data_IF_316698317282
#
_entry.id   IF_316698317282
#
_cell.length_a   1.000
_cell.length_b   1.000
_cell.length_c   1.000
_cell.angle_alpha   90.00
_cell.angle_beta   90.00
_cell.angle_gamma   90.00
#
_symmetry.space_group_name_H-M   'P 1'
#
loop_
_entity.id
_entity.type
_entity.pdbx_description
1 polymer ?
#
# COMPACT_ATOMS: atom_id res chain seq x y z
N UNK A 1 47.45 1.15 44.61
CA UNK A 1 45.96 1.42 44.23
C UNK A 1 45.82 2.94 43.29
N UNK A 2 44.89 2.39 42.56
CA UNK A 2 45.22 3.83 41.76
C UNK A 2 43.69 4.92 41.99
N UNK A 3 44.11 6.12 42.28
CA UNK A 3 43.40 6.81 42.73
C UNK A 3 42.69 7.54 41.71
N UNK A 4 41.24 7.89 41.47
CA UNK A 4 40.27 8.26 40.81
C UNK A 4 40.61 9.79 40.74
N UNK A 5 40.62 10.30 39.51
CA UNK A 5 40.45 11.73 39.43
C UNK A 5 39.25 12.11 39.06
N UNK A 6 39.06 13.63 39.74
CA UNK A 6 37.95 14.16 40.06
C UNK A 6 38.24 15.17 39.64
N UNK A 7 36.63 16.20 39.04
CA UNK A 7 36.87 17.23 38.61
C UNK A 7 37.85 18.29 39.65
N UNK A 8 38.12 18.52 40.70
CA UNK A 8 38.69 19.15 41.48
C UNK A 8 40.14 19.27 41.06
N UNK A 9 40.34 17.80 40.87
CA UNK A 9 41.80 17.60 40.33
C UNK A 9 42.34 18.27 39.09
N UNK A 10 41.37 18.87 38.42
CA UNK A 10 41.44 19.56 36.99
C UNK A 10 41.97 21.17 37.60
N UNK A 11 42.88 21.69 36.44
CA UNK A 11 43.32 22.79 36.27
C UNK A 11 41.66 23.64 36.32
N UNK A 12 41.71 25.01 36.92
CA UNK A 12 40.76 25.85 37.00
C UNK A 12 39.91 26.01 35.64
N UNK A 13 40.46 26.53 34.56
CA UNK A 13 40.52 26.80 33.16
C UNK A 13 39.12 25.37 33.02
N UNK A 14 39.61 24.64 33.19
CA UNK A 14 39.38 23.01 32.72
C UNK A 14 38.22 22.85 33.65
N UNK A 15 38.04 23.28 35.04
CA UNK A 15 36.77 23.16 36.11
C UNK A 15 35.42 23.63 35.59
N UNK A 16 35.65 25.17 35.40
CA UNK A 16 34.96 25.74 34.79
C UNK A 16 34.36 25.59 33.58
N UNK A 17 35.02 24.83 32.38
CA UNK A 17 34.26 24.16 31.34
C UNK A 17 33.69 22.87 31.62
N UNK A 18 34.39 22.22 32.44
CA UNK A 18 33.95 20.79 32.99
C UNK A 18 32.15 21.23 33.66
N UNK A 19 32.02 22.05 34.28
CA UNK A 19 30.92 22.95 35.25
C UNK A 19 29.89 22.98 34.29
N UNK A 20 30.29 23.76 33.19
CA UNK A 20 29.54 24.42 32.00
C UNK A 20 28.91 23.11 31.16
N UNK A 21 29.69 21.91 30.86
CA UNK A 21 29.49 20.87 30.43
C UNK A 21 28.25 20.26 31.13
N UNK A 22 28.21 20.02 32.58
CA UNK A 22 27.35 19.85 33.08
C UNK A 22 26.12 20.13 33.46
N UNK A 23 26.10 21.74 33.33
CA UNK A 23 24.93 22.41 33.68
C UNK A 23 24.17 22.61 32.14
N UNK A 24 25.00 22.25 31.00
CA UNK A 24 24.43 22.47 29.86
C UNK A 24 23.75 21.01 29.84
N UNK A 25 24.17 20.15 30.32
CA UNK A 25 23.62 18.40 29.83
C UNK A 25 22.43 18.62 31.11
N UNK A 26 22.26 19.24 31.93
CA UNK A 26 21.33 19.20 33.31
C UNK A 26 20.02 20.25 33.18
N UNK A 27 19.27 19.53 31.84
CA UNK A 27 17.67 19.60 32.33
C UNK A 27 16.87 19.28 31.30
N UNK A 28 16.47 17.47 31.10
CA UNK A 28 15.56 17.18 30.32
C UNK A 28 13.98 17.96 30.55
N UNK A 29 13.78 18.97 29.20
CA UNK A 29 12.53 19.81 29.69
C UNK A 29 11.45 18.44 30.06
N UNK A 30 10.92 18.57 31.00
CA UNK A 30 9.89 17.80 31.29
C UNK A 30 8.83 18.17 30.39
N UNK A 31 8.56 17.57 29.37
CA UNK A 31 7.28 17.95 28.30
C UNK A 31 5.95 17.45 29.30
N UNK A 32 4.82 18.72 29.23
CA UNK A 32 4.14 17.73 30.29
C UNK A 32 2.96 16.34 29.57
N UNK A 33 2.76 15.41 30.65
CA UNK A 33 2.72 14.05 30.03
C UNK A 33 0.98 14.30 29.47
N UNK A 34 1.02 14.26 28.37
CA UNK A 34 -0.38 13.68 27.37
C UNK A 34 -0.77 13.28 28.03
N UNK A 35 -2.20 13.19 28.10
CA UNK A 35 -3.55 12.81 28.59
C UNK A 35 -3.68 11.45 27.42
N UNK A 36 -4.44 10.33 28.44
CA UNK A 36 -4.61 8.66 27.91
C UNK A 36 -4.38 8.51 26.22
N UNK A 37 -3.77 7.64 26.01
CA UNK A 37 -3.36 6.86 24.37
C UNK A 37 -4.87 7.05 24.23
N UNK A 38 -5.31 7.37 23.08
CA UNK A 38 -6.62 7.10 22.90
C UNK A 38 -6.76 5.68 22.15
N UNK A 39 -7.74 4.52 22.54
CA UNK A 39 -7.86 3.12 21.89
C UNK A 39 -7.03 3.43 20.36
N UNK A 40 -6.34 2.75 19.98
CA UNK A 40 -6.33 2.45 18.44
C UNK A 40 -7.51 2.72 17.67
N UNK A 41 -7.65 3.98 17.09
CA UNK A 41 -8.31 4.02 16.37
C UNK A 41 -8.64 3.42 14.47
N UNK A 42 -9.13 2.39 14.62
CA UNK A 42 -9.27 1.81 13.55
C UNK A 42 -9.64 2.71 12.47
N UNK A 43 -8.27 3.17 11.79
CA UNK A 43 -8.85 4.49 10.42
C UNK A 43 -9.10 3.34 9.26
N UNK A 44 -10.08 4.63 9.49
CA UNK A 44 -11.02 4.13 7.09
C UNK A 44 -9.91 4.69 7.04
N UNK A 45 -9.52 3.80 5.46
CA UNK A 45 -9.03 4.28 4.47
C UNK A 45 -9.48 5.42 3.89
N UNK A 46 -9.24 6.86 3.83
CA UNK A 46 -10.47 7.61 3.04
C UNK A 46 -10.13 7.46 1.90
N UNK A 47 -10.91 7.70 0.53
CA UNK A 47 -11.59 7.56 -0.50
C UNK A 47 -11.61 5.90 -1.20
N UNK A 48 -11.56 5.91 -2.84
CA UNK A 48 -12.31 4.68 -3.40
C UNK A 48 -11.21 4.02 -3.68
N UNK A 49 -9.75 3.97 -3.37
CA UNK A 49 -8.72 3.17 -3.13
C UNK A 49 -8.54 3.19 -4.73
N UNK A 50 -8.98 3.30 -5.74
CA UNK A 50 -8.71 3.30 -7.13
C UNK A 50 -7.38 4.69 -7.93
N UNK A 51 -6.27 4.20 -8.66
CA UNK A 51 -6.12 4.30 -9.36
C UNK A 51 -6.45 5.23 -10.72
N UNK A 52 -6.00 6.83 -11.02
CA UNK A 52 -6.70 7.13 -12.14
C UNK A 52 -7.66 6.43 -13.14
N UNK A 53 -6.68 5.38 -13.61
CA UNK A 53 -6.50 4.52 -14.74
C UNK A 53 -7.80 3.91 -14.52
N UNK A 54 -7.96 2.80 -13.13
CA UNK A 54 -9.23 1.83 -12.64
C UNK A 54 -10.50 3.65 -12.08
N UNK A 55 -10.37 3.93 -11.83
CA UNK A 55 -11.47 5.32 -11.72
C UNK A 55 -11.93 5.77 -13.02
N UNK A 56 -10.87 5.73 -14.15
CA UNK A 56 -11.47 6.55 -15.99
C UNK A 56 -12.01 4.84 -16.02
N UNK A 57 -11.67 4.34 -16.19
CA UNK A 57 -12.51 2.28 -16.63
C UNK A 57 -13.36 2.32 -16.01
N UNK A 58 -13.66 2.32 -14.64
CA UNK A 58 -14.79 1.90 -13.82
C UNK A 58 -15.77 3.15 -14.67
N UNK A 59 -15.55 4.32 -14.70
CA UNK A 59 -16.80 5.50 -15.64
C UNK A 59 -17.07 4.57 -16.59
N UNK A 60 -16.39 3.87 -17.44
CA UNK A 60 -16.46 3.37 -18.37
C UNK A 60 -17.77 2.22 -18.54
N UNK A 61 -17.19 1.37 -17.60
CA UNK A 61 -17.50 0.05 -17.19
C UNK A 61 -18.72 0.17 -16.64
N UNK A 62 -18.92 1.02 -15.76
CA UNK A 62 -20.54 1.48 -14.79
C UNK A 62 -21.61 1.37 -15.77
N UNK A 63 -21.85 2.12 -16.62
CA UNK A 63 -23.29 1.96 -17.68
C UNK A 63 -23.66 0.87 -18.03
N UNK A 64 -22.81 -0.38 -18.23
CA UNK A 64 -22.43 -1.50 -19.21
C UNK A 64 -22.80 -2.27 -18.34
N UNK A 65 -22.52 -2.51 -17.36
CA UNK A 65 -22.76 -4.04 -16.30
C UNK A 65 -23.36 -3.40 -15.03
N UNK A 66 -24.26 -5.07 -14.68
CA UNK A 66 -24.63 -4.27 -13.57
C UNK A 66 -24.26 -4.47 -12.40
N UNK A 67 -23.47 -5.89 -12.12
CA UNK A 67 -22.67 -5.87 -11.03
C UNK A 67 -21.32 -5.62 -10.88
N UNK A 68 -20.78 -4.95 -10.50
CA UNK A 68 -19.30 -4.13 -10.23
C UNK A 68 -18.16 -4.78 -8.77
N UNK A 69 -17.62 -5.76 -8.92
CA UNK A 69 -17.01 -6.29 -7.41
C UNK A 69 -15.63 -5.84 -7.43
N UNK A 70 -14.87 -4.90 -7.06
CA UNK A 70 -13.68 -4.34 -6.68
C UNK A 70 -12.41 -5.53 -6.09
N UNK A 71 -11.73 -6.27 -6.67
CA UNK A 71 -10.07 -7.00 -6.09
C UNK A 71 -10.86 -7.97 -5.91
N UNK A 72 -11.67 -8.80 -6.02
CA UNK A 72 -12.36 -10.18 -5.39
C UNK A 72 -10.71 -11.04 -5.53
N UNK A 73 -11.20 -12.06 -4.54
CA UNK A 73 -10.20 -12.81 -4.09
C UNK A 73 -10.50 -14.15 -4.75
N UNK A 74 -9.46 -14.53 -5.63
CA UNK A 74 -9.43 -15.83 -6.78
C UNK A 74 -8.33 -16.85 -6.15
N UNK A 75 -8.08 -17.64 -5.15
CA UNK A 75 -7.29 -18.42 -4.85
C UNK A 75 -6.81 -19.46 -6.31
N UNK A 76 -5.72 -19.47 -6.61
CA UNK A 76 -4.67 -20.38 -7.51
C UNK A 76 -4.08 -21.20 -7.11
N UNK A 77 -3.57 -21.64 -5.76
CA UNK A 77 -2.72 -22.50 -5.24
C UNK A 77 -2.38 -22.21 -3.38
N UNK A 78 -2.22 -23.05 -3.02
CA UNK A 78 -1.90 -22.56 -1.71
C UNK A 78 -1.21 -21.77 -1.25
N UNK A 79 -1.93 -20.83 -0.66
CA UNK A 79 -0.79 -19.43 -0.60
C UNK A 79 -0.87 -18.32 -1.81
N UNK A 80 -1.41 -19.03 -2.86
CA UNK A 80 -1.59 -18.32 -4.12
C UNK A 80 -2.63 -17.52 -4.43
N UNK A 81 -2.72 -16.31 -4.77
CA UNK A 81 -4.19 -15.42 -4.78
C UNK A 81 -4.30 -14.89 -6.04
N UNK A 82 -5.05 -14.58 -6.69
CA UNK A 82 -5.25 -13.95 -7.77
C UNK A 82 -6.49 -12.44 -7.99
N UNK A 83 -6.48 -11.45 -7.92
CA UNK A 83 -6.91 -10.61 -7.70
C UNK A 83 -7.14 -9.25 -8.41
N UNK A 84 -8.18 -9.69 -9.56
CA UNK A 84 -8.43 -8.82 -11.18
C UNK A 84 -8.80 -7.26 -10.04
N UNK A 85 -8.60 -6.30 -10.74
CA UNK A 85 -8.91 -5.19 -10.30
C UNK A 85 -10.35 -4.69 -10.23
N UNK A 86 -11.25 -5.35 -11.56
CA UNK A 86 -13.03 -5.17 -11.37
C UNK A 86 -13.32 -7.06 -11.87
N UNK A 87 -14.36 -7.47 -11.24
CA UNK A 87 -14.98 -8.79 -11.78
C UNK A 87 -16.83 -7.69 -12.21
N UNK A 88 -16.60 -7.96 -13.27
CA UNK A 88 -18.20 -7.42 -13.85
C UNK A 88 -19.32 -8.90 -14.05
N UNK A 89 -20.58 -8.24 -13.52
CA UNK A 89 -21.64 -9.22 -14.10
C UNK A 89 -22.43 -8.57 -14.82
N UNK A 90 -23.31 -9.22 -15.93
CA UNK A 90 -23.96 -8.79 -17.07
C UNK A 90 -24.51 -10.23 -17.33
N UNK A 91 -26.29 -10.42 -17.26
CA UNK A 91 -27.01 -10.78 -18.19
C UNK A 91 -26.58 -12.24 -18.09
N UNK A 92 -25.37 -13.39 -17.38
CA UNK A 92 -25.22 -14.16 -16.98
C UNK A 92 -23.63 -14.49 -17.27
N UNK A 93 -23.06 -13.87 -18.16
CA UNK A 93 -21.36 -13.14 -17.96
C UNK A 93 -21.08 -12.28 -17.31
N UNK A 94 -19.63 -13.13 -16.84
CA UNK A 94 -19.22 -13.21 -16.23
C UNK A 94 -17.41 -12.62 -16.46
N UNK A 95 -16.73 -11.04 -15.67
CA UNK A 95 -15.46 -11.05 -16.99
C UNK A 95 -14.68 -10.53 -15.36
N UNK A 96 -13.52 -10.91 -15.62
CA UNK A 96 -12.67 -10.33 -14.95
C UNK A 96 -11.92 -9.48 -15.39
N UNK A 97 -11.75 -8.17 -15.08
CA UNK A 97 -11.01 -6.74 -16.01
C UNK A 97 -9.39 -6.40 -14.98
N UNK A 98 -8.49 -6.63 -15.70
CA UNK A 98 -7.39 -5.79 -15.25
C UNK A 98 -7.14 -4.56 -15.94
N UNK A 99 -7.32 -3.67 -15.07
CA UNK A 99 -6.43 -2.13 -15.88
C UNK A 99 -4.65 -2.48 -16.01
N UNK A 100 -3.98 -2.25 -16.79
CA UNK A 100 -2.64 -1.60 -16.68
C UNK A 100 -2.70 -0.40 -16.84
N UNK A 101 -1.36 0.07 -16.22
CA UNK A 101 -0.98 1.63 -16.41
C UNK A 101 0.54 0.85 -17.70
N UNK A 102 1.03 2.06 -17.93
CA UNK A 102 2.00 1.77 -18.90
C UNK A 102 3.42 0.98 -19.33
N UNK A 103 3.28 0.33 -17.60
CA UNK A 103 4.72 -0.29 -17.65
C UNK A 103 4.96 -1.64 -16.54
N UNK A 104 4.08 -2.52 -16.60
CA UNK A 104 4.17 -3.57 -15.81
C UNK A 104 3.43 -5.10 -16.49
N UNK A 105 4.49 -6.06 -16.87
CA UNK A 105 4.12 -7.15 -17.51
C UNK A 105 3.78 -7.87 -16.13
N UNK A 106 3.79 -7.82 -14.67
CA UNK A 106 4.14 -8.39 -14.11
C UNK A 106 2.67 -8.82 -13.45
N UNK A 107 2.41 -10.31 -13.71
CA UNK A 107 0.89 -10.57 -13.39
C UNK A 107 0.35 -11.52 -14.21
N UNK A 108 1.15 -11.60 -15.37
CA UNK A 108 0.27 -12.08 -17.02
C UNK A 108 0.39 -13.92 -16.13
N UNK A 109 1.37 -14.38 -15.68
CA UNK A 109 1.02 -15.69 -15.63
C UNK A 109 0.15 -16.29 -14.66
N UNK A 110 -0.52 -15.29 -13.43
CA UNK A 110 -1.50 -15.73 -12.50
C UNK A 110 -2.87 -15.87 -13.33
N UNK A 111 -2.87 -14.33 -14.43
CA UNK A 111 -4.08 -14.10 -14.85
C UNK A 111 -4.64 -15.86 -15.84
N UNK A 112 -3.37 -16.03 -16.37
CA UNK A 112 -3.21 -17.18 -17.42
C UNK A 112 -3.97 -18.23 -16.87
N UNK A 113 -2.90 -18.65 -15.29
CA UNK A 113 -3.72 -19.60 -14.22
C UNK A 113 -5.14 -19.71 -13.83
N UNK A 114 -6.05 -18.20 -13.93
CA UNK A 114 -6.48 -18.13 -13.40
C UNK A 114 -7.99 -18.66 -14.18
N UNK A 115 -7.35 -17.86 -15.47
CA UNK A 115 -8.47 -18.39 -17.21
C UNK A 115 -8.37 -19.65 -17.03
N UNK A 116 -7.30 -20.51 -16.71
CA UNK A 116 -7.37 -21.98 -16.96
C UNK A 116 -8.52 -22.76 -15.38
N UNK A 117 -8.24 -21.95 -14.37
CA UNK A 117 -9.05 -22.42 -13.22
C UNK A 117 -10.64 -22.35 -13.44
N UNK A 118 -10.83 -20.71 -14.00
CA UNK A 118 -11.92 -20.46 -13.96
C UNK A 118 -12.28 -19.87 -15.16
N UNK A 119 -12.85 -21.07 -15.93
CA UNK A 119 -13.16 -20.89 -17.28
C UNK A 119 -14.31 -20.31 -17.87
N UNK A 120 -15.34 -20.08 -16.70
CA UNK A 120 -16.72 -19.49 -16.96
C UNK A 120 -16.37 -17.66 -16.67
N UNK A 121 -15.07 -16.96 -15.80
CA UNK A 121 -15.21 -16.37 -16.25
C UNK A 121 -13.71 -15.33 -17.30
N UNK A 122 -14.36 -14.67 -18.27
CA UNK A 122 -13.86 -13.98 -18.96
C UNK A 122 -12.33 -13.46 -18.76
N UNK A 123 -11.33 -13.54 -19.01
CA UNK A 123 -10.42 -12.20 -18.28
C UNK A 123 -9.82 -11.46 -19.49
N UNK A 124 -9.87 -10.22 -19.13
CA UNK A 124 -9.82 -9.24 -20.03
C UNK A 124 -8.86 -7.73 -19.39
N UNK A 125 -7.24 -7.80 -20.08
CA UNK A 125 -6.45 -6.85 -19.63
C UNK A 125 -6.91 -5.24 -20.58
N UNK A 126 -6.91 -4.49 -19.83
CA UNK A 126 -7.38 -3.23 -20.49
C UNK A 126 -6.12 -2.10 -20.35
N UNK A 127 -5.66 -1.60 -20.97
CA UNK A 127 -4.65 0.03 -21.05
C UNK A 127 -4.82 0.62 -21.90
N UNK A 128 -4.49 2.03 -22.06
CA UNK A 128 -4.45 3.13 -23.38
C UNK A 128 -2.99 3.04 -23.73
N UNK A 129 -3.30 3.21 -24.94
CA UNK A 129 -2.22 3.62 -25.93
C UNK A 129 -2.48 4.53 -26.94
N UNK A 130 -1.60 5.98 -26.55
CA UNK A 130 -2.30 6.89 -27.57
C UNK A 130 -3.76 7.60 -26.91
N UNK A 131 -4.16 7.38 -25.92
CA UNK A 131 -5.53 7.71 -25.29
C UNK A 131 -6.75 7.13 -25.68
N UNK A 132 -6.32 5.83 -26.26
CA UNK A 132 -7.28 5.14 -26.61
C UNK A 132 -7.56 3.98 -25.84
N UNK A 133 -8.85 3.30 -25.63
CA UNK A 133 -8.65 2.28 -24.88
C UNK A 133 -8.25 0.85 -25.97
N UNK A 134 -7.10 0.01 -25.37
CA UNK A 134 -7.19 -1.01 -25.60
C UNK A 134 -7.79 -2.50 -24.90
N UNK A 135 -7.73 -3.50 -25.77
CA UNK A 135 -8.17 -4.73 -24.66
C UNK A 135 -7.57 -5.87 -25.38
N UNK A 136 -7.01 -6.65 -24.73
CA UNK A 136 -6.80 -8.00 -24.55
C UNK A 136 -7.54 -9.34 -24.04
N UNK A 137 -7.79 -10.04 -24.88
CA UNK A 137 -8.51 -11.27 -23.93
C UNK A 137 -7.68 -11.99 -23.47
N UNK A 138 -7.94 -12.97 -22.63
CA UNK A 138 -6.85 -14.11 -21.63
C UNK A 138 -7.11 -15.28 -22.38
N UNK A 139 -6.97 -16.32 -23.04
CA UNK A 139 -7.55 -17.20 -23.13
C UNK A 139 -6.94 -18.22 -22.17
N UNK A 140 -7.96 -19.35 -21.88
CA UNK A 140 -7.62 -20.45 -21.09
C UNK A 140 -6.39 -21.38 -21.34
#
# INVERSE_FOLDING_TARGET
MSRRVTIADLSPKFQVEAYRQIAAKAAPAIKPTVAPSAKPRIRQKSGDGLNGWEREHLGRIRPLWHHIYREPTLPLANGVVYKPDFLVVRAGEIEGHEVKGQHKPAGIAKVKVAARLYPWIKFRLFWKEKGQWKTQEVLP
#
